data_IF_373584141847
#
_entry.id   IF_373584141847
#
_cell.length_a   1.000
_cell.length_b   1.000
_cell.length_c   1.000
_cell.angle_alpha   90.00
_cell.angle_beta   90.00
_cell.angle_gamma   90.00
#
_symmetry.space_group_name_H-M   'P 1'
#
loop_
_entity.id
_entity.type
_entity.pdbx_description
1 polymer ?
#
# COMPACT_ATOMS: atom_id res chain seq x y z
N UNK A 1 17.61 16.18 -6.68
CA UNK A 1 16.29 15.47 -7.68
C UNK A 1 15.05 16.15 -6.66
N UNK A 2 14.47 17.19 -7.52
CA UNK A 2 13.52 17.93 -6.91
C UNK A 2 12.41 16.92 -7.27
N UNK A 3 11.78 16.32 -6.36
CA UNK A 3 10.56 15.44 -6.43
C UNK A 3 9.12 16.04 -6.30
N UNK A 4 8.32 16.96 -7.31
CA UNK A 4 7.58 17.08 -7.69
C UNK A 4 6.85 16.52 -7.22
N UNK A 5 6.04 17.09 -6.15
CA UNK A 5 4.73 16.32 -5.32
C UNK A 5 3.55 16.71 -6.45
N UNK A 6 3.20 15.37 -7.30
CA UNK A 6 1.75 16.23 -8.15
C UNK A 6 1.22 16.06 -7.25
N UNK A 7 0.54 17.31 -6.75
CA UNK A 7 -0.74 17.01 -5.95
C UNK A 7 -2.37 17.32 -6.84
N UNK A 8 -2.85 15.97 -7.61
CA UNK A 8 -3.88 15.99 -8.34
C UNK A 8 -4.84 16.75 -7.38
N UNK A 9 -5.36 17.85 -8.09
CA UNK A 9 -6.11 18.60 -7.36
C UNK A 9 -7.66 17.88 -8.07
N UNK A 10 -7.84 16.74 -7.90
CA UNK A 10 -8.86 15.63 -8.37
C UNK A 10 -9.91 16.23 -6.75
N UNK A 11 -11.28 16.70 -7.84
CA UNK A 11 -11.96 16.50 -6.77
C UNK A 11 -12.70 15.32 -6.06
N UNK A 12 -12.84 15.53 -5.15
CA UNK A 12 -13.33 13.78 -4.11
C UNK A 12 -14.63 13.80 -4.52
N UNK A 13 -15.54 12.72 -5.09
CA UNK A 13 -16.85 12.39 -5.51
C UNK A 13 -17.82 12.45 -4.08
N UNK A 14 -18.84 12.77 -4.40
CA UNK A 14 -19.64 13.03 -2.73
C UNK A 14 -19.71 11.51 -2.20
N UNK A 15 -19.79 11.06 -1.23
CA UNK A 15 -19.17 10.56 -0.50
C UNK A 15 -18.82 9.49 0.99
N UNK A 16 -18.18 9.38 1.28
CA UNK A 16 -17.58 8.50 2.37
C UNK A 16 -16.35 8.08 2.35
N UNK A 17 -15.27 9.12 3.28
CA UNK A 17 -14.11 8.56 2.45
C UNK A 17 -12.94 8.15 4.02
N UNK A 18 -11.92 7.18 4.17
CA UNK A 18 -11.41 7.13 5.16
C UNK A 18 -10.09 7.60 4.21
N UNK A 19 -9.04 8.32 5.39
CA UNK A 19 -7.57 8.94 5.02
C UNK A 19 -6.91 9.17 5.92
N UNK A 20 -5.37 9.39 6.05
CA UNK A 20 -4.75 9.69 6.76
C UNK A 20 -4.02 11.29 6.71
N UNK A 21 -3.80 11.84 7.76
CA UNK A 21 -3.57 12.79 7.92
C UNK A 21 -2.22 12.82 7.44
N UNK A 22 -1.73 14.03 6.56
CA UNK A 22 0.00 13.55 6.27
C UNK A 22 0.54 15.08 7.25
N UNK A 23 -0.21 16.26 6.49
CA UNK A 23 0.21 17.76 7.50
C UNK A 23 -1.34 18.52 7.24
N UNK A 24 -0.89 19.06 8.38
CA UNK A 24 -2.01 20.35 9.20
C UNK A 24 -1.46 22.01 8.76
N UNK A 25 -1.98 22.33 7.61
CA UNK A 25 -1.84 23.96 7.68
C UNK A 25 -2.37 24.54 8.11
N UNK A 26 -2.57 25.19 9.21
CA UNK A 26 -3.24 26.22 9.93
C UNK A 26 -2.75 27.37 9.37
N UNK A 27 -3.92 28.15 8.43
CA UNK A 27 -4.23 29.69 8.52
C UNK A 27 -3.76 30.46 9.47
N UNK A 28 -2.96 31.74 9.32
CA UNK A 28 -3.00 32.70 10.16
C UNK A 28 -4.16 33.68 10.23
N UNK A 29 -4.29 33.83 11.54
CA UNK A 29 -5.48 34.45 11.94
C UNK A 29 -5.65 36.01 11.20
N UNK A 30 -6.49 36.02 10.21
CA UNK A 30 -6.51 37.70 9.78
C UNK A 30 -7.78 38.38 11.08
N UNK A 31 -7.15 38.93 11.74
CA UNK A 31 -7.63 40.40 12.41
C UNK A 31 -8.32 40.82 11.46
N UNK A 32 -9.81 40.43 11.88
CA UNK A 32 -10.73 42.00 12.04
C UNK A 32 -12.18 41.30 11.50
N UNK A 33 -13.37 41.72 12.68
CA UNK A 33 -14.34 41.76 12.26
C UNK A 33 -15.39 40.76 11.99
N UNK A 34 -16.20 39.76 12.52
CA UNK A 34 -17.73 39.08 12.61
C UNK A 34 -17.35 37.89 11.69
N UNK A 35 -17.31 36.51 12.34
CA UNK A 35 -17.32 35.16 12.05
C UNK A 35 -15.82 34.93 11.73
N UNK A 36 -14.68 34.42 12.46
CA UNK A 36 -13.79 34.01 12.19
C UNK A 36 -13.71 32.55 11.87
N UNK A 37 -14.36 31.83 10.79
CA UNK A 37 -14.16 30.89 9.88
C UNK A 37 -12.30 30.49 9.92
N UNK A 38 -11.90 29.84 10.65
CA UNK A 38 -10.77 29.53 10.47
C UNK A 38 -10.76 28.24 9.84
N UNK A 39 -10.53 28.78 8.26
CA UNK A 39 -9.91 27.43 7.31
C UNK A 39 -8.54 26.93 7.30
N UNK A 40 -8.80 25.62 8.10
CA UNK A 40 -7.56 25.08 7.85
C UNK A 40 -7.69 24.44 6.91
N UNK A 41 -6.53 23.97 6.43
CA UNK A 41 -6.38 23.23 5.49
C UNK A 41 -5.15 21.92 5.74
N UNK A 42 -5.54 20.85 4.84
CA UNK A 42 -5.31 19.18 5.23
C UNK A 42 -4.64 18.81 4.44
N UNK A 43 -3.62 18.39 4.45
CA UNK A 43 -3.05 17.22 3.40
C UNK A 43 -3.64 15.93 3.65
N UNK A 44 -4.14 15.47 3.06
CA UNK A 44 -4.86 13.71 3.09
C UNK A 44 -4.28 12.81 2.11
N UNK A 45 -3.55 12.02 2.76
CA UNK A 45 -3.83 10.74 2.13
C UNK A 45 -4.66 9.79 1.94
N UNK A 46 -5.52 9.97 0.73
CA UNK A 46 -6.69 8.64 0.41
C UNK A 46 -6.35 7.69 -0.10
N UNK A 47 -6.06 6.49 0.27
CA UNK A 47 -5.51 5.06 -0.42
C UNK A 47 -4.26 5.52 -1.08
N UNK A 48 -3.50 5.80 -1.51
CA UNK A 48 -2.38 6.46 -2.27
C UNK A 48 -2.38 7.43 -3.37
N UNK A 49 -3.06 8.53 -2.97
CA UNK A 49 -3.33 9.64 -3.54
C UNK A 49 -3.25 10.86 -2.88
N UNK A 50 -2.71 12.04 -2.88
CA UNK A 50 -2.94 13.00 -1.96
C UNK A 50 -3.94 14.01 -1.98
N UNK A 51 -4.79 14.23 -1.47
CA UNK A 51 -5.65 15.30 -1.14
C UNK A 51 -5.70 16.25 -0.54
N UNK A 52 -5.69 17.91 -1.16
CA UNK A 52 -6.01 18.91 0.59
C UNK A 52 -7.30 19.23 0.15
N UNK A 53 -7.81 19.16 1.72
CA UNK A 53 -9.06 19.40 1.83
C UNK A 53 -8.92 20.88 3.11
N UNK A 54 -10.19 21.41 2.91
CA UNK A 54 -10.42 22.83 3.79
C UNK A 54 -11.66 22.22 4.72
N UNK A 55 -11.28 22.49 5.73
CA UNK A 55 -12.16 21.99 7.45
C UNK A 55 -12.86 23.84 7.65
N UNK A 56 -14.03 24.06 7.88
CA UNK A 56 -14.45 24.48 8.35
C UNK A 56 -14.61 24.67 9.80
N UNK A 57 -14.54 23.25 10.52
CA UNK A 57 -14.23 22.95 11.96
C UNK A 57 -12.91 22.44 12.21
N UNK A 58 -12.38 23.22 13.75
CA UNK A 58 -11.20 23.12 14.24
C UNK A 58 -11.44 21.96 15.25
N UNK A 59 -11.46 20.89 14.34
CA UNK A 59 -11.02 19.52 14.99
C UNK A 59 -10.04 18.84 15.10
N UNK A 60 -9.24 18.44 16.44
CA UNK A 60 -8.29 18.22 17.01
C UNK A 60 -7.50 17.18 16.58
N UNK A 61 -6.93 17.74 15.03
CA UNK A 61 -6.62 16.82 14.11
C UNK A 61 -4.79 17.13 14.00
N UNK A 62 -4.19 15.88 14.33
CA UNK A 62 -2.59 15.96 14.31
C UNK A 62 -2.38 14.94 13.40
N UNK A 63 -1.09 15.79 12.89
CA UNK A 63 -0.32 14.82 11.81
C UNK A 63 -0.43 12.83 12.32
N UNK A 64 -0.55 12.18 11.07
CA UNK A 64 -0.62 10.91 11.18
C UNK A 64 -2.03 10.28 11.73
N UNK A 65 -2.65 11.06 11.88
CA UNK A 65 -4.22 11.00 12.51
C UNK A 65 -4.84 9.99 10.92
N UNK A 66 -5.73 9.18 11.36
CA UNK A 66 -6.80 8.54 10.77
C UNK A 66 -8.53 8.78 10.89
N UNK A 67 -8.19 9.82 9.77
CA UNK A 67 -9.74 10.70 9.63
C UNK A 67 -10.68 9.49 9.14
N UNK A 68 -12.15 9.55 8.68
CA UNK A 68 -13.46 9.54 8.61
C UNK A 68 -14.36 10.74 8.69
N UNK A 69 -14.45 10.52 7.48
CA UNK A 69 -15.37 12.44 6.82
C UNK A 69 -16.53 11.97 5.10
N UNK A 70 -17.06 12.23 5.50
CA UNK A 70 -18.50 13.19 4.17
C UNK A 70 -18.11 13.96 3.09
N UNK A 71 -18.03 14.09 1.95
CA UNK A 71 -17.70 14.75 0.96
C UNK A 71 -19.80 15.05 0.51
N UNK A 72 -19.62 16.27 0.28
CA UNK A 72 -21.17 16.34 -0.23
C UNK A 72 -21.01 16.91 -1.42
N UNK A 73 -22.54 16.95 -2.44
CA UNK A 73 -22.14 16.88 -3.69
C UNK A 73 -21.59 18.70 -4.09
N UNK A 74 -21.57 19.45 -3.45
CA UNK A 74 -20.86 20.67 -3.44
C UNK A 74 -19.71 20.25 -2.91
N UNK A 75 -18.64 19.34 -3.19
CA UNK A 75 -17.48 18.81 -2.73
C UNK A 75 -17.22 19.45 -1.38
N UNK A 76 -17.57 20.01 -0.33
CA UNK A 76 -17.54 20.40 1.46
C UNK A 76 -17.44 18.94 2.42
N UNK A 77 -16.25 18.82 2.56
CA UNK A 77 -15.96 18.18 3.75
C UNK A 77 -16.98 18.37 4.90
N UNK A 78 -17.73 17.27 5.33
CA UNK A 78 -18.60 17.13 6.83
C UNK A 78 -18.21 15.97 7.38
N UNK A 79 -18.49 16.00 8.71
CA UNK A 79 -18.75 15.28 9.64
C UNK A 79 -17.53 14.07 10.04
N UNK A 80 -16.43 14.91 10.33
CA UNK A 80 -15.09 14.39 10.13
C UNK A 80 -14.96 14.07 11.60
N UNK A 81 -14.17 12.35 11.79
CA UNK A 81 -14.37 11.96 13.12
C UNK A 81 -12.68 11.43 12.22
N UNK A 82 -11.83 11.87 13.77
CA UNK A 82 -10.50 11.21 14.13
C UNK A 82 -10.91 9.80 14.72
N UNK A 83 -10.13 8.67 14.08
CA UNK A 83 -9.77 7.47 14.91
C UNK A 83 -8.24 7.66 15.85
N UNK A 84 -9.05 7.36 17.19
CA UNK A 84 -7.63 7.12 17.95
C UNK A 84 -6.95 5.93 17.43
N UNK A 85 -5.92 5.27 17.49
CA UNK A 85 -5.36 4.61 17.40
C UNK A 85 -4.23 4.16 18.46
N UNK A 86 -4.17 3.08 19.39
CA UNK A 86 -3.05 2.93 20.34
C UNK A 86 -1.43 2.88 19.48
N UNK A 87 -1.44 2.82 18.14
CA UNK A 87 -0.32 2.74 17.20
C UNK A 87 -0.08 4.13 17.04
N UNK A 88 1.26 4.54 17.03
CA UNK A 88 1.53 5.77 16.94
C UNK A 88 1.92 5.58 15.03
N UNK A 89 0.86 5.96 14.13
CA UNK A 89 1.54 6.16 12.78
C UNK A 89 2.35 7.63 12.37
N UNK A 90 3.14 6.96 12.88
CA UNK A 90 4.14 8.57 11.99
C UNK A 90 4.58 8.50 10.13
N UNK A 91 4.44 9.79 9.42
CA UNK A 91 3.71 10.24 8.74
C UNK A 91 4.96 9.60 7.54
N UNK A 92 6.13 9.21 8.39
CA UNK A 92 7.34 8.81 7.13
C UNK A 92 7.39 7.50 7.66
N UNK A 93 7.35 6.56 8.94
CA UNK A 93 6.99 5.50 9.20
C UNK A 93 6.77 4.32 8.85
N UNK A 94 6.84 3.12 9.56
CA UNK A 94 7.08 2.07 8.56
C UNK A 94 5.70 1.26 8.36
N UNK A 95 5.05 1.35 9.09
CA UNK A 95 3.31 0.63 9.55
C UNK A 95 3.09 0.63 8.70
N UNK A 96 2.79 1.64 7.65
CA UNK A 96 1.92 1.76 6.49
C UNK A 96 2.49 2.07 5.34
N UNK A 97 3.91 0.94 5.15
CA UNK A 97 4.38 1.48 4.19
C UNK A 97 3.74 1.28 2.71
N UNK A 98 2.45 0.29 2.83
CA UNK A 98 1.73 0.67 1.37
C UNK A 98 1.26 1.80 0.94
N UNK A 99 1.02 2.50 2.20
CA UNK A 99 0.15 4.03 1.81
C UNK A 99 1.59 5.30 2.16
N UNK A 100 2.68 5.13 1.69
CA UNK A 100 3.65 5.78 1.78
C UNK A 100 2.92 6.93 0.45
N UNK A 101 3.31 8.54 0.99
CA UNK A 101 3.33 9.54 0.45
C UNK A 101 4.46 9.70 -0.81
N UNK A 102 3.82 10.00 -2.03
CA UNK A 102 4.92 10.35 -3.05
C UNK A 102 5.72 9.39 -3.79
N UNK A 103 6.00 8.35 -3.61
CA UNK A 103 6.40 7.44 -4.78
C UNK A 103 5.35 7.18 -6.26
N UNK A 104 6.26 7.72 -7.44
CA UNK A 104 5.61 7.52 -8.79
C UNK A 104 5.57 6.36 -9.11
N UNK A 105 5.10 5.30 -9.68
CA UNK A 105 4.01 4.96 -9.29
C UNK A 105 3.95 4.59 -7.59
N UNK A 106 2.65 4.43 -7.18
CA UNK A 106 2.50 4.64 -5.73
C UNK A 106 3.22 2.66 -5.38
N UNK A 107 3.09 2.59 -4.06
CA UNK A 107 3.05 0.82 -4.06
C UNK A 107 1.87 0.29 -3.92
N UNK A 108 0.86 1.00 -3.49
CA UNK A 108 -0.54 0.20 -4.29
C UNK A 108 -0.84 -0.26 -5.59
N UNK A 109 -0.79 0.74 -6.32
CA UNK A 109 -0.05 0.63 -7.80
C UNK A 109 0.90 -0.83 -8.46
N UNK A 110 1.98 -0.63 -7.62
CA UNK A 110 2.81 -1.41 -7.89
C UNK A 110 2.51 -2.92 -7.90
N UNK A 111 1.33 -3.01 -6.52
CA UNK A 111 0.99 -4.38 -6.14
C UNK A 111 -0.29 -4.41 -7.13
N UNK A 112 -0.98 -3.26 -7.64
CA UNK A 112 -2.46 -4.24 -8.70
C UNK A 112 -1.21 -4.73 -9.91
N UNK A 113 -0.17 -3.85 -10.53
CA UNK A 113 0.48 -3.98 -11.52
C UNK A 113 1.08 -5.62 -11.34
N UNK A 114 2.01 -5.92 -10.09
CA UNK A 114 2.45 -7.45 -9.92
C UNK A 114 1.55 -8.14 -9.70
N UNK A 115 0.38 -7.78 -9.49
CA UNK A 115 -0.94 -9.05 -9.67
C UNK A 115 -1.69 -9.45 -11.46
N UNK A 116 -1.37 -8.14 -12.03
CA UNK A 116 -1.57 -8.06 -13.41
C UNK A 116 -0.98 -9.44 -14.14
N UNK A 117 0.31 -8.71 -13.88
CA UNK A 117 1.63 -9.65 -14.53
C UNK A 117 1.58 -10.99 -14.13
N UNK A 118 1.08 -11.70 -12.67
CA UNK A 118 1.20 -12.50 -12.35
C UNK A 118 0.30 -13.37 -12.75
N UNK A 119 -0.78 -12.43 -13.16
CA UNK A 119 -2.14 -12.90 -13.67
C UNK A 119 -1.65 -13.13 -15.11
N UNK A 120 -1.35 -12.73 -15.55
CA UNK A 120 -1.39 -12.69 -17.18
C UNK A 120 -0.15 -14.01 -17.58
N UNK A 121 1.06 -14.24 -16.74
CA UNK A 121 1.94 -15.23 -16.65
C UNK A 121 1.40 -16.46 -16.62
N UNK A 122 0.77 -16.95 -15.14
CA UNK A 122 -0.47 -17.53 -15.29
C UNK A 122 -1.54 -18.41 -16.32
N UNK A 123 -2.21 -17.58 -16.72
CA UNK A 123 -2.94 -17.51 -18.33
C UNK A 123 -1.94 -18.42 -19.56
N UNK A 124 -0.94 -17.41 -19.51
CA UNK A 124 -0.04 -18.11 -20.91
C UNK A 124 0.24 -19.09 -20.15
N UNK A 125 0.62 -19.94 -19.13
CA UNK A 125 1.03 -21.47 -19.02
C UNK A 125 0.24 -21.96 -18.79
N UNK A 126 -1.56 -22.01 -18.87
CA UNK A 126 -2.60 -22.78 -18.52
C UNK A 126 -2.80 -22.73 -20.74
N UNK A 127 -2.75 -21.93 -20.77
CA UNK A 127 -2.95 -21.77 -22.35
C UNK A 127 -1.67 -22.73 -22.82
N UNK A 128 -1.33 -23.24 -22.51
CA UNK A 128 -0.13 -23.93 -23.10
C UNK A 128 0.19 -25.31 -22.57
N UNK A 129 -0.67 -25.64 -21.63
CA UNK A 129 -0.84 -26.98 -20.54
C UNK A 129 0.09 -27.00 -19.79
N UNK A 130 0.62 -26.20 -18.92
CA UNK A 130 1.50 -26.45 -17.92
C UNK A 130 0.23 -25.93 -16.86
N UNK A 131 1.20 -27.11 -15.49
CA UNK A 131 0.58 -27.56 -14.79
C UNK A 131 1.20 -26.57 -13.44
N UNK A 132 0.48 -25.53 -13.11
CA UNK A 132 1.50 -24.80 -11.53
C UNK A 132 1.93 -25.61 -10.40
N UNK A 133 2.83 -25.82 -9.83
CA UNK A 133 3.39 -26.36 -9.07
C UNK A 133 3.89 -25.72 -7.63
N UNK A 134 3.05 -26.13 -6.49
CA UNK A 134 3.33 -26.26 -5.12
C UNK A 134 4.80 -26.92 -5.04
N UNK A 135 6.00 -26.57 -4.27
CA UNK A 135 6.98 -27.40 -3.76
C UNK A 135 7.29 -27.23 -2.21
N UNK A 136 7.74 -27.98 -1.72
CA UNK A 136 7.93 -27.85 -0.31
C UNK A 136 8.84 -26.40 -0.23
N UNK A 137 8.27 -25.41 0.65
CA UNK A 137 9.70 -24.79 1.38
C UNK A 137 11.15 -25.35 2.03
N UNK A 138 10.37 -26.16 3.04
CA UNK A 138 11.66 -26.51 4.23
C UNK A 138 11.99 -28.55 3.46
N UNK A 139 13.29 -28.54 4.00
CA UNK A 139 13.71 -30.01 3.15
C UNK A 139 14.40 -30.48 4.10
N UNK A 140 14.17 -31.95 4.16
CA UNK A 140 15.55 -32.58 5.09
C UNK A 140 16.64 -31.96 4.16
N UNK A 141 16.90 -32.36 3.05
CA UNK A 141 17.94 -32.30 2.24
C UNK A 141 17.74 -31.62 1.12
N UNK A 142 18.67 -30.16 1.22
CA UNK A 142 18.46 -29.21 0.62
C UNK A 142 19.81 -29.87 -0.95
N UNK A 143 19.62 -28.84 -2.49
CA UNK A 143 20.92 -29.23 -3.33
C UNK A 143 22.26 -29.06 -2.67
N UNK A 144 22.63 -30.32 -3.20
CA UNK A 144 24.27 -30.38 -2.35
C UNK A 144 25.58 -29.44 -3.02
N UNK A 145 25.16 -28.62 -4.12
CA UNK A 145 25.63 -28.02 -4.72
C UNK A 145 26.60 -26.94 -3.56
N UNK A 146 28.22 -26.94 -3.93
CA UNK A 146 28.25 -26.24 -3.00
C UNK A 146 28.88 -24.68 -3.08
N UNK A 147 28.09 -24.28 -3.93
CA UNK A 147 28.14 -22.42 -3.92
C UNK A 147 26.41 -22.25 -3.19
N UNK A 148 25.63 -23.08 -3.12
CA UNK A 148 24.36 -22.64 -2.49
C UNK A 148 24.97 -23.12 -0.54
N UNK A 149 24.66 -21.77 0.18
CA UNK A 149 24.46 -21.77 1.73
C UNK A 149 22.77 -21.66 2.59
N UNK A 150 22.14 -23.08 2.13
CA UNK A 150 21.05 -23.34 2.47
C UNK A 150 20.66 -22.86 3.76
N UNK A 151 19.66 -21.94 4.25
CA UNK A 151 19.07 -21.99 5.82
C UNK A 151 18.73 -22.85 6.64
N UNK A 152 19.43 -23.29 7.76
CA UNK A 152 19.26 -24.42 8.56
C UNK A 152 17.78 -24.03 9.55
N UNK A 153 17.52 -24.97 9.68
CA UNK A 153 16.14 -24.55 10.71
C UNK A 153 16.06 -26.10 12.20
N UNK A 154 15.39 -25.97 12.42
CA UNK A 154 15.21 -27.35 13.71
C UNK A 154 14.46 -28.66 13.17
N UNK A 155 13.94 -28.21 11.73
CA UNK A 155 13.62 -29.64 10.84
C UNK A 155 13.85 -29.61 9.64
N UNK A 156 14.94 -28.74 9.08
CA UNK A 156 15.49 -29.34 7.75
C UNK A 156 15.88 -27.70 7.38
N UNK A 157 16.22 -27.92 5.83
CA UNK A 157 16.70 -26.70 5.36
C UNK A 157 15.70 -25.59 4.82
N UNK A 158 15.56 -24.42 4.37
CA UNK A 158 14.77 -23.42 3.52
C UNK A 158 15.29 -24.04 2.42
N UNK A 159 14.52 -24.34 1.16
CA UNK A 159 15.63 -24.55 -0.33
C UNK A 159 15.63 -23.04 -0.47
N UNK A 160 16.45 -23.00 -1.23
CA UNK A 160 17.07 -22.11 -2.18
C UNK A 160 16.52 -22.10 -3.96
N UNK A 161 15.59 -22.72 -3.97
CA UNK A 161 14.89 -22.84 -5.56
C UNK A 161 14.05 -24.09 -5.53
N UNK A 162 12.83 -23.89 -5.87
CA UNK A 162 12.09 -25.30 -6.07
C UNK A 162 12.64 -26.32 -7.09
N UNK A 163 13.79 -26.05 -7.82
CA UNK A 163 14.38 -27.06 -8.58
C UNK A 163 14.50 -28.69 -8.49
N UNK A 164 14.98 -29.21 -7.30
CA UNK A 164 14.90 -30.28 -6.56
C UNK A 164 14.11 -31.23 -7.13
N UNK A 165 12.59 -30.17 -6.91
CA UNK A 165 11.37 -30.64 -5.83
C UNK A 165 10.75 -30.88 -7.65
N UNK A 166 10.98 -30.20 -8.88
CA UNK A 166 10.33 -29.82 -9.99
C UNK A 166 10.99 -30.77 -10.81
N UNK A 167 12.28 -31.48 -10.44
CA UNK A 167 13.15 -32.48 -11.53
C UNK A 167 12.51 -33.73 -10.62
N UNK A 168 11.91 -33.80 -9.87
CA UNK A 168 11.46 -35.31 -9.15
C UNK A 168 10.13 -35.27 -10.10
N UNK A 169 9.57 -34.07 -10.36
CA UNK A 169 7.99 -33.93 -10.74
C UNK A 169 8.07 -34.37 -12.35
N UNK A 170 9.20 -33.70 -12.92
CA UNK A 170 9.42 -34.33 -14.11
C UNK A 170 9.54 -35.58 -14.97
N UNK A 171 10.38 -36.20 -13.72
CA UNK A 171 10.73 -37.59 -13.50
C UNK A 171 9.73 -38.42 -13.37
N UNK A 172 8.40 -38.24 -12.33
CA UNK A 172 7.11 -38.61 -12.23
C UNK A 172 6.41 -38.22 -13.19
N UNK A 173 6.83 -37.80 -14.88
CA UNK A 173 5.88 -37.91 -15.67
C UNK A 173 5.11 -36.61 -15.81
N UNK A 174 5.44 -35.74 -15.11
CA UNK A 174 4.82 -34.25 -15.14
C UNK A 174 5.45 -33.53 -16.82
N UNK A 175 4.93 -33.30 -17.62
CA UNK A 175 5.99 -33.33 -19.11
C UNK A 175 6.20 -31.46 -18.56
N UNK A 176 4.91 -30.84 -18.49
CA UNK A 176 4.66 -29.07 -18.60
C UNK A 176 4.43 -28.79 -16.99
N UNK A 177 5.76 -28.44 -16.31
CA UNK A 177 5.32 -27.71 -14.74
C UNK A 177 5.82 -26.08 -15.11
N UNK A 178 5.03 -25.20 -14.08
CA UNK A 178 5.51 -24.14 -13.61
C UNK A 178 5.78 -24.04 -12.28
#
# INVERSE_FOLDING_TARGET
>A
MSSSSHFSSNSLLSGSYQGRVLEVICGDEKSNESTSEINNKIIVLIKDQLHTLSLQENVGIFQGALISFEVTENGRVEKVKTEQSPVNFDAEGDVLRWRCPAKYPSRMELLRTRQQIIRGIREWFEQQDFIETETPVLVPAPSPESQLFPIKTNSGFLVTSPEFQMKRLLTGGFEKIY
#
